data_IF_064638062419
#
_entry.id   IF_064638062419
#
_cell.length_a   1.000
_cell.length_b   1.000
_cell.length_c   1.000
_cell.angle_alpha   90.00
_cell.angle_beta   90.00
_cell.angle_gamma   90.00
#
_symmetry.space_group_name_H-M   'P 1'
#
loop_
_entity.id
_entity.type
_entity.pdbx_description
1 polymer ?
#
# COMPACT_ATOMS: atom_id res chain seq x y z
N UNK A 1 -21.69 -14.00 -2.01
CA UNK A 1 -20.30 -14.22 -1.18
C UNK A 1 -19.55 -14.77 -2.77
N UNK A 2 -19.85 -16.06 -3.17
CA UNK A 2 -19.11 -16.70 -3.61
C UNK A 2 -18.61 -15.93 -5.18
N UNK A 3 -19.74 -14.58 -5.43
CA UNK A 3 -19.03 -14.16 -7.00
C UNK A 3 -17.34 -12.82 -6.22
N UNK A 4 -17.56 -12.74 -4.85
CA UNK A 4 -16.40 -11.91 -4.63
C UNK A 4 -15.61 -12.30 -4.54
N UNK A 5 -15.25 -13.72 -3.84
CA UNK A 5 -14.47 -14.98 -3.44
C UNK A 5 -13.85 -15.75 -4.64
N UNK A 6 -14.62 -16.09 -5.65
CA UNK A 6 -13.83 -16.16 -7.07
C UNK A 6 -13.08 -15.04 -7.88
N UNK A 7 -13.76 -13.67 -7.93
CA UNK A 7 -12.73 -12.48 -8.41
C UNK A 7 -11.73 -12.16 -7.84
N UNK A 8 -11.81 -12.38 -6.20
CA UNK A 8 -10.52 -11.97 -5.52
C UNK A 8 -9.59 -12.81 -5.02
N UNK A 9 -9.81 -14.21 -5.17
CA UNK A 9 -9.01 -15.19 -4.37
C UNK A 9 -8.77 -16.42 -5.53
N UNK A 10 -9.55 -16.53 -6.62
CA UNK A 10 -9.77 -17.61 -7.28
C UNK A 10 -8.13 -17.32 -8.49
N UNK A 11 -7.29 -17.54 -8.48
CA UNK A 11 -5.90 -17.33 -9.00
C UNK A 11 -6.10 -17.44 -10.61
N UNK A 12 -6.80 -17.87 -11.25
CA UNK A 12 -7.03 -17.90 -12.75
C UNK A 12 -7.83 -17.10 -12.92
N UNK A 13 -8.62 -16.51 -12.35
CA UNK A 13 -9.76 -15.42 -12.85
C UNK A 13 -9.35 -14.00 -12.24
N UNK A 14 -8.01 -14.39 -11.13
CA UNK A 14 -7.24 -12.76 -11.22
C UNK A 14 -5.83 -12.47 -12.13
N UNK A 15 -5.60 -13.72 -12.15
CA UNK A 15 -4.49 -13.85 -13.86
C UNK A 15 -5.15 -13.21 -14.66
N UNK A 16 -6.15 -13.65 -15.21
CA UNK A 16 -7.29 -13.25 -16.68
C UNK A 16 -7.61 -11.52 -16.13
N UNK A 17 -8.40 -11.42 -14.93
CA UNK A 17 -8.59 -9.80 -14.52
C UNK A 17 -7.28 -8.74 -15.08
N UNK A 18 -5.86 -9.19 -14.43
CA UNK A 18 -4.97 -8.50 -14.51
C UNK A 18 -4.34 -7.94 -15.68
N UNK A 19 -4.56 -9.62 -16.64
CA UNK A 19 -4.24 -9.64 -18.01
C UNK A 19 -5.21 -8.57 -18.70
N UNK A 20 -6.48 -8.42 -18.65
CA UNK A 20 -7.58 -8.06 -19.56
C UNK A 20 -7.11 -6.36 -19.34
N UNK A 21 -6.85 -5.98 -17.84
CA UNK A 21 -6.89 -4.46 -17.37
C UNK A 21 -5.40 -3.87 -17.43
N UNK A 22 -4.59 -5.09 -17.64
CA UNK A 22 -2.99 -4.71 -17.54
C UNK A 22 -2.67 -3.36 -16.13
N UNK A 23 -3.10 -4.51 -15.06
CA UNK A 23 -2.50 -4.13 -13.42
C UNK A 23 -2.08 -5.03 -13.11
N UNK A 24 -1.46 -5.36 -12.10
CA UNK A 24 -0.72 -6.23 -10.60
C UNK A 24 -1.46 -6.91 -10.06
N UNK A 25 -1.65 -7.87 -10.16
CA UNK A 25 -2.72 -8.94 -9.36
C UNK A 25 -2.46 -8.65 -7.84
N UNK A 26 -3.35 -8.93 -7.28
CA UNK A 26 -4.04 -8.90 -6.23
C UNK A 26 -3.75 -9.61 -4.95
N UNK A 27 -3.06 -11.04 -5.34
CA UNK A 27 -2.30 -12.47 -4.90
C UNK A 27 -0.75 -12.61 -5.11
N UNK A 28 -0.72 -13.08 -3.89
CA UNK A 28 1.23 -13.67 -4.04
C UNK A 28 1.19 -14.68 -5.15
N UNK A 29 0.31 -15.58 -5.25
CA UNK A 29 -0.22 -17.08 -6.09
C UNK A 29 -0.16 -16.69 -7.17
N UNK A 30 -1.00 -15.31 -8.23
CA UNK A 30 -1.25 -15.04 -9.28
C UNK A 30 -0.02 -14.36 -9.60
N UNK A 31 0.49 -13.27 -8.61
CA UNK A 31 2.16 -12.74 -9.21
C UNK A 31 3.03 -13.80 -9.60
N UNK A 32 2.84 -14.71 -9.15
CA UNK A 32 3.85 -16.38 -9.68
C UNK A 32 3.69 -16.82 -11.05
N UNK A 33 2.24 -16.34 -11.34
CA UNK A 33 1.82 -17.31 -12.54
C UNK A 33 2.41 -17.31 -13.77
N UNK A 34 2.76 -18.15 -14.38
CA UNK A 34 3.24 -18.33 -15.96
C UNK A 34 2.59 -17.73 -16.77
N UNK A 35 1.33 -17.23 -16.47
CA UNK A 35 0.10 -17.13 -17.84
C UNK A 35 -0.29 -15.30 -17.27
N UNK A 36 1.14 -14.96 -16.78
CA UNK A 36 0.46 -13.30 -16.82
C UNK A 36 1.09 -12.93 -17.82
N UNK A 37 0.39 -12.02 -18.71
CA UNK A 37 1.18 -11.38 -19.72
C UNK A 37 1.49 -10.17 -19.47
N UNK A 38 2.82 -9.68 -18.92
CA UNK A 38 3.12 -8.41 -18.74
C UNK A 38 3.95 -7.84 -20.23
N UNK A 39 4.14 -6.60 -20.60
CA UNK A 39 4.59 -5.78 -21.24
C UNK A 39 6.11 -5.64 -20.37
N UNK A 40 7.13 -5.67 -21.28
CA UNK A 40 8.57 -5.86 -20.49
C UNK A 40 8.83 -4.64 -19.80
N UNK A 41 8.42 -3.19 -19.92
CA UNK A 41 8.18 -2.26 -18.97
C UNK A 41 7.68 -2.27 -17.84
N UNK A 42 6.64 -2.94 -17.61
CA UNK A 42 5.74 -3.58 -16.40
C UNK A 42 7.09 -4.45 -15.24
N UNK A 43 7.93 -5.11 -15.78
CA UNK A 43 8.70 -6.06 -14.98
C UNK A 43 8.83 -5.19 -13.61
N UNK A 44 9.38 -3.61 -13.88
CA UNK A 44 9.40 -3.46 -12.33
C UNK A 44 8.31 -3.51 -11.73
N UNK A 45 7.23 -3.27 -11.79
CA UNK A 45 6.16 -3.53 -10.86
C UNK A 45 6.14 -4.66 -10.57
N UNK A 46 6.24 -5.48 -10.86
CA UNK A 46 5.71 -6.62 -10.67
C UNK A 46 6.79 -7.28 -9.68
N UNK A 47 8.31 -6.74 -9.87
CA UNK A 47 8.93 -7.08 -9.25
C UNK A 47 8.98 -5.94 -7.74
N UNK A 48 8.88 -4.94 -7.51
CA UNK A 48 7.84 -4.16 -6.56
C UNK A 48 7.33 -4.64 -5.88
N UNK A 49 5.76 -5.44 -6.56
CA UNK A 49 5.21 -5.83 -5.68
C UNK A 49 5.34 -7.23 -5.15
N UNK A 50 6.66 -8.36 -5.58
CA UNK A 50 6.62 -9.47 -5.46
C UNK A 50 8.11 -8.91 -4.15
N UNK A 51 8.50 -8.13 -3.73
CA UNK A 51 9.87 -7.25 -2.74
C UNK A 51 9.22 -8.37 -1.57
N UNK A 52 9.67 -8.38 -0.92
CA UNK A 52 9.45 -8.77 0.67
C UNK A 52 9.20 -7.53 1.68
N UNK A 53 9.81 -6.58 1.47
CA UNK A 53 9.42 -5.32 2.03
C UNK A 53 8.45 -4.59 1.79
N UNK A 54 7.53 -5.04 0.37
CA UNK A 54 6.65 -4.41 -0.13
C UNK A 54 5.80 -4.86 0.16
N UNK A 55 4.64 -4.21 1.12
CA UNK A 55 3.45 -4.39 1.60
C UNK A 55 1.91 -3.68 1.35
N UNK A 56 0.62 -3.52 1.73
CA UNK A 56 -0.09 -2.89 1.53
C UNK A 56 -0.13 -2.07 3.29
N UNK A 57 -0.98 -0.79 3.13
CA UNK A 57 -0.81 -0.03 4.61
C UNK A 57 -1.47 -0.96 5.38
N UNK A 58 -1.03 -0.52 6.76
CA UNK A 58 -1.77 -1.34 7.74
C UNK A 58 -3.20 -0.99 8.01
N UNK A 59 -4.24 -1.59 8.03
CA UNK A 59 -5.03 -1.30 9.14
C UNK A 59 -5.08 -0.31 10.39
N UNK A 60 -5.36 0.83 10.55
CA UNK A 60 -5.98 1.08 11.46
C UNK A 60 -7.03 1.52 11.89
N UNK A 61 -7.31 1.45 13.60
CA UNK A 61 -9.10 1.76 14.17
C UNK A 61 -9.83 2.81 13.23
N UNK A 62 -8.79 4.04 12.70
CA UNK A 62 -9.07 5.40 12.53
C UNK A 62 -8.22 5.68 11.20
N UNK A 63 -8.59 4.38 10.33
CA UNK A 63 -8.29 3.94 8.46
C UNK A 63 -7.04 4.91 8.66
N UNK A 64 -6.99 5.97 7.33
CA UNK A 64 -5.38 6.00 6.84
C UNK A 64 -5.02 7.32 7.69
N UNK A 65 -5.33 8.17 8.55
CA UNK A 65 -5.29 9.14 9.40
C UNK A 65 -4.12 9.14 9.47
N UNK A 66 -3.06 7.95 10.11
CA UNK A 66 -1.98 8.04 10.17
C UNK A 66 -0.94 8.73 9.06
N UNK A 67 -1.32 8.24 7.82
CA UNK A 67 -0.91 8.22 6.67
C UNK A 67 -1.05 9.75 6.41
N UNK A 68 -2.32 10.65 6.29
CA UNK A 68 -2.16 12.08 6.40
C UNK A 68 -1.82 12.87 7.27
N UNK A 69 -1.54 12.47 8.69
CA UNK A 69 -0.71 13.25 9.50
C UNK A 69 0.87 13.52 9.22
N UNK A 70 1.53 12.29 8.72
CA UNK A 70 2.99 11.96 8.15
C UNK A 70 3.28 12.85 7.05
N UNK A 71 2.28 12.95 5.94
CA UNK A 71 2.27 13.49 4.59
C UNK A 71 1.97 15.10 4.75
N UNK A 72 1.35 15.66 6.05
CA UNK A 72 1.35 16.66 6.14
C UNK A 72 2.56 17.24 6.79
N UNK A 73 3.46 16.26 8.07
CA UNK A 73 4.78 16.48 8.31
C UNK A 73 5.84 16.79 7.33
N UNK A 74 5.46 15.98 6.34
CA UNK A 74 6.08 15.98 5.26
C UNK A 74 6.24 17.25 4.02
N UNK A 75 5.16 17.53 4.42
CA UNK A 75 5.49 19.33 3.50
C UNK A 75 5.72 19.87 4.57
N UNK A 76 5.58 20.10 5.68
CA UNK A 76 5.84 21.16 6.90
C UNK A 76 8.08 21.22 6.68
N UNK A 77 8.20 20.01 6.74
CA UNK A 77 9.65 19.93 6.25
C UNK A 77 10.10 20.07 4.81
N UNK A 78 9.30 20.04 4.02
CA UNK A 78 10.28 20.29 2.53
C UNK A 78 10.14 21.26 2.57
N UNK A 79 9.12 22.02 2.76
CA UNK A 79 8.78 23.59 2.81
C UNK A 79 9.65 24.54 3.97
N UNK A 80 10.34 24.15 4.80
CA UNK A 80 11.68 24.56 5.28
C UNK A 80 10.67 24.97 6.76
N UNK A 81 9.12 24.39 6.94
CA UNK A 81 8.63 25.21 8.32
C UNK A 81 9.25 24.56 9.83
N UNK A 82 9.74 23.05 9.72
CA UNK A 82 10.42 22.50 10.56
C UNK A 82 11.61 22.32 10.22
N UNK A 83 12.86 22.80 10.99
CA UNK A 83 14.46 22.81 11.07
C UNK A 83 14.97 21.54 11.61
N UNK A 84 13.98 20.95 12.54
CA UNK A 84 14.49 19.46 13.82
C UNK A 84 13.92 18.91 12.81
N UNK A 85 14.47 17.91 11.90
CA UNK A 85 13.84 16.63 11.37
C UNK A 85 13.35 15.48 12.80
N UNK A 86 13.87 15.30 13.21
CA UNK A 86 14.07 13.88 14.34
C UNK A 86 12.80 14.64 15.67
N UNK A 87 13.02 15.85 15.85
CA UNK A 87 12.28 16.13 16.95
C UNK A 87 10.43 16.11 16.29
N UNK A 88 10.38 16.70 14.76
CA UNK A 88 9.09 16.91 14.32
C UNK A 88 8.66 15.23 13.78
N UNK A 89 9.40 14.48 13.66
CA UNK A 89 9.03 12.78 13.45
C UNK A 89 8.76 12.49 14.67
N UNK A 90 9.15 12.71 15.96
CA UNK A 90 8.89 12.51 17.56
C UNK A 90 7.29 12.72 17.22
N UNK A 91 7.12 13.96 17.34
CA UNK A 91 6.05 14.65 17.60
C UNK A 91 4.84 14.28 16.91
N UNK A 92 5.15 13.87 15.33
CA UNK A 92 4.57 13.54 14.19
C UNK A 92 4.01 11.82 14.92
N UNK A 93 4.67 11.20 15.39
CA UNK A 93 4.32 9.67 16.08
C UNK A 93 3.79 9.42 17.42
N UNK A 94 3.94 10.64 18.13
CA UNK A 94 3.37 10.80 19.27
C UNK A 94 1.68 11.50 19.18
N UNK A 95 1.33 12.12 17.71
CA UNK A 95 0.19 12.53 17.74
C UNK A 95 -0.61 11.54 16.86
N UNK A 96 0.11 10.29 15.98
CA UNK A 96 -0.53 9.39 15.20
C UNK A 96 -0.62 8.45 16.84
N UNK A 97 -0.52 8.05 17.51
CA UNK A 97 -0.45 7.65 18.71
C UNK A 97 -1.97 7.60 19.40
N UNK A 98 -1.89 9.38 19.77
CA UNK A 98 -2.94 9.45 20.62
C UNK A 98 -4.31 9.91 19.65
N UNK A 99 -4.09 10.07 18.59
CA UNK A 99 -5.41 9.55 17.60
C UNK A 99 -5.84 8.30 17.44
N UNK A 100 -4.99 7.16 17.27
CA UNK A 100 -5.68 6.06 17.63
C UNK A 100 -6.45 5.60 18.61
N UNK A 101 -5.76 6.18 19.97
CA UNK A 101 -6.16 5.55 20.94
C UNK A 101 -8.03 6.36 21.40
N UNK A 102 -7.52 7.52 21.00
CA UNK A 102 -8.87 8.64 20.61
C UNK A 102 -10.08 7.95 19.99
N UNK A 103 -10.22 7.06 19.18
CA UNK A 103 -10.53 6.33 18.31
C UNK A 103 -10.58 4.64 18.84
N UNK A 104 -10.56 4.45 19.83
CA UNK A 104 -10.82 3.37 20.19
C UNK A 104 -12.24 3.70 21.36
#
# INVERSE_FOLDING_TARGET
WELVKFMTSDTEAVVNFSNGIRNVPSTLEALKSPDLKFDPRFKTFLDIAQHPESSTSDGAVNGATYQLTLQDFGYQYEKGAVKDLQAGLEKTARQIDTDIAKAK
#
